data_IF_701427683912
#
_entry.id   IF_701427683912
#
_cell.length_a   1.000
_cell.length_b   1.000
_cell.length_c   1.000
_cell.angle_alpha   90.00
_cell.angle_beta   90.00
_cell.angle_gamma   90.00
#
_symmetry.space_group_name_H-M   'P 1'
#
loop_
_entity.id
_entity.type
_entity.pdbx_description
1 polymer ?
#
# COMPACT_ATOMS: atom_id res chain seq x y z
N UNK A 1 13.73 13.38 -11.89
CA UNK A 1 12.09 12.66 -11.99
C UNK A 1 12.51 11.25 -12.48
N UNK A 2 12.08 10.28 -11.90
CA UNK A 2 12.23 9.03 -11.63
C UNK A 2 11.07 8.86 -12.84
N UNK A 3 11.30 8.19 -13.47
CA UNK A 3 10.48 7.47 -14.63
C UNK A 3 9.53 6.35 -13.53
N UNK A 4 8.32 6.26 -13.57
CA UNK A 4 7.40 5.35 -12.95
C UNK A 4 6.57 5.03 -14.33
N UNK A 5 6.82 3.49 -14.33
CA UNK A 5 6.04 2.67 -15.34
C UNK A 5 4.60 2.10 -14.24
N UNK A 6 3.60 2.47 -15.27
CA UNK A 6 2.30 1.50 -14.05
C UNK A 6 2.40 -0.18 -15.13
N UNK A 7 2.36 -0.92 -14.63
CA UNK A 7 2.00 -2.32 -14.92
C UNK A 7 0.93 -2.75 -14.46
N UNK A 8 -0.38 -2.78 -15.46
CA UNK A 8 -1.46 -3.38 -14.89
C UNK A 8 -1.87 -4.52 -15.46
N UNK A 9 -1.90 -6.04 -14.51
CA UNK A 9 -2.41 -7.40 -14.52
C UNK A 9 -3.72 -7.44 -14.03
N UNK A 10 -4.70 -8.05 -14.90
CA UNK A 10 -6.30 -8.50 -14.94
C UNK A 10 -5.88 -9.44 -13.80
N UNK A 11 -6.84 -9.62 -13.42
CA UNK A 11 -6.94 -10.83 -12.18
C UNK A 11 -8.45 -11.97 -13.09
N UNK A 12 -8.01 -12.20 -14.58
CA UNK A 12 -8.64 -12.80 -14.86
C UNK A 12 -8.95 -14.15 -14.59
N UNK A 13 -10.03 -15.13 -14.52
CA UNK A 13 -9.53 -16.47 -13.55
C UNK A 13 -9.61 -16.74 -12.05
N UNK A 14 -9.57 -15.57 -11.28
CA UNK A 14 -9.97 -15.32 -9.76
C UNK A 14 -10.87 -15.69 -10.04
N UNK A 15 -12.05 -16.29 -9.16
CA UNK A 15 -13.38 -16.80 -8.55
C UNK A 15 -13.68 -15.20 -7.97
N UNK A 16 -14.72 -15.09 -8.43
CA UNK A 16 -15.83 -14.22 -7.55
C UNK A 16 -16.28 -14.75 -6.36
N UNK A 17 -15.96 -13.64 -5.57
CA UNK A 17 -16.76 -13.88 -3.89
C UNK A 17 -17.74 -13.23 -3.38
N UNK A 18 -18.75 -13.30 -2.78
CA UNK A 18 -20.29 -13.20 -2.58
C UNK A 18 -20.22 -11.58 -2.61
N UNK A 19 -19.25 -10.93 -2.13
CA UNK A 19 -19.34 -9.66 -1.81
C UNK A 19 -18.64 -9.12 -2.40
N UNK A 20 -17.75 -9.40 -3.00
CA UNK A 20 -16.28 -8.89 -3.57
C UNK A 20 -15.27 -9.32 -4.83
N UNK A 21 -15.15 -8.41 -6.03
CA UNK A 21 -14.76 -8.83 -6.99
C UNK A 21 -13.31 -8.27 -6.87
N UNK A 22 -12.25 -8.97 -7.21
CA UNK A 22 -11.08 -8.65 -7.62
C UNK A 22 -10.51 -8.30 -9.04
N UNK A 23 -10.16 -7.28 -9.68
CA UNK A 23 -10.50 -6.92 -11.18
C UNK A 23 -9.32 -7.20 -11.61
N UNK A 24 -8.57 -6.21 -11.13
CA UNK A 24 -6.72 -5.96 -11.69
C UNK A 24 -6.23 -5.77 -10.34
N UNK A 25 -4.49 -5.99 -11.10
CA UNK A 25 -3.45 -5.33 -9.27
C UNK A 25 -2.99 -3.92 -10.49
N UNK A 26 -2.61 -3.17 -10.00
CA UNK A 26 -1.91 -2.25 -10.43
C UNK A 26 -0.30 -2.19 -9.56
N UNK A 27 0.70 -2.08 -10.25
CA UNK A 27 1.94 -2.72 -9.62
C UNK A 27 3.23 -1.00 -10.37
N UNK A 28 3.26 -0.33 -9.70
CA UNK A 28 3.84 0.90 -9.89
C UNK A 28 5.60 -0.07 -10.24
N UNK A 29 6.30 0.19 -11.46
CA UNK A 29 7.73 -0.12 -11.06
C UNK A 29 8.45 0.90 -11.33
N UNK A 30 9.55 1.35 -10.57
CA UNK A 30 10.66 2.56 -10.30
C UNK A 30 11.60 2.22 -11.69
N UNK A 31 11.96 2.40 -12.94
CA UNK A 31 12.77 2.31 -13.85
C UNK A 31 14.36 2.21 -12.46
N UNK A 32 14.81 1.11 -13.52
CA UNK A 32 15.90 0.36 -12.08
C UNK A 32 16.14 0.15 -11.05
N UNK A 33 14.45 0.19 -10.38
CA UNK A 33 14.53 -0.77 -9.30
C UNK A 33 13.68 -1.67 -9.29
N UNK A 34 12.98 -2.21 -10.40
CA UNK A 34 12.02 -3.47 -10.32
C UNK A 34 10.43 -3.26 -10.11
N UNK A 35 9.85 -4.04 -9.97
CA UNK A 35 8.48 -4.03 -9.76
C UNK A 35 8.59 -3.08 -8.23
N UNK A 36 7.65 -2.45 -7.48
CA UNK A 36 7.59 -2.01 -5.95
C UNK A 36 7.02 -3.80 -5.30
N UNK A 37 7.53 -4.20 -4.95
CA UNK A 37 6.80 -4.85 -3.83
C UNK A 37 5.26 -4.90 -3.43
N UNK A 38 4.56 -3.87 -3.44
CA UNK A 38 3.33 -3.40 -3.44
C UNK A 38 2.65 -2.99 -4.80
N UNK A 39 1.46 -3.81 -4.27
CA UNK A 39 0.01 -3.67 -5.32
C UNK A 39 -0.65 -3.16 -4.87
N UNK A 40 -1.63 -2.12 -6.01
CA UNK A 40 -2.77 -1.54 -5.68
C UNK A 40 -3.73 -2.78 -6.32
N UNK A 41 -4.84 -3.61 -5.43
CA UNK A 41 -5.85 -4.06 -6.04
C UNK A 41 -7.06 -3.62 -6.23
N UNK A 42 -7.58 -3.48 -7.84
CA UNK A 42 -8.53 -2.75 -7.78
C UNK A 42 -9.80 -4.16 -7.82
N UNK A 43 -11.06 -3.63 -6.75
CA UNK A 43 -12.28 -4.29 -6.62
C UNK A 43 -13.54 -3.56 -6.99
N UNK A 44 -14.46 -4.55 -7.33
CA UNK A 44 -16.11 -3.96 -7.25
C UNK A 44 -16.66 -4.73 -6.01
N UNK A 45 -17.26 -3.78 -5.09
CA UNK A 45 -17.95 -4.66 -4.03
C UNK A 45 -19.60 -4.43 -4.58
N UNK A 46 -20.06 -5.38 -4.15
CA UNK A 46 -21.31 -5.54 -4.60
C UNK A 46 -21.94 -5.47 -5.77
N UNK A 47 -20.77 -5.72 -7.13
CA UNK A 47 -20.73 -5.41 -8.40
C UNK A 47 -20.45 -3.88 -9.02
N UNK A 48 -20.33 -2.54 -7.47
CA UNK A 48 -19.93 -1.74 -7.87
C UNK A 48 -18.69 -1.72 -7.95
N UNK A 49 -17.32 -1.37 -9.34
CA UNK A 49 -16.30 -0.62 -9.13
C UNK A 49 -16.08 0.29 -8.03
N UNK A 50 -15.09 0.19 -6.86
CA UNK A 50 -14.40 1.26 -5.84
C UNK A 50 -13.76 1.99 -6.56
N UNK A 51 -13.74 3.48 -6.18
CA UNK A 51 -12.47 4.53 -6.37
C UNK A 51 -11.75 3.99 -5.80
N UNK A 52 -11.42 3.71 -4.71
CA UNK A 52 -10.42 3.09 -3.18
C UNK A 52 -9.89 2.02 -4.29
N UNK A 53 -9.02 1.97 -3.66
CA UNK A 53 -7.77 0.47 -4.38
C UNK A 53 -7.42 -0.59 -3.02
N UNK A 54 -7.30 -1.85 -2.96
CA UNK A 54 -6.91 -1.97 -1.66
C UNK A 54 -5.50 -2.63 -1.79
N UNK A 55 -4.71 -2.19 -0.95
CA UNK A 55 -3.20 -2.24 -1.01
C UNK A 55 -2.85 -3.49 -0.57
N UNK A 56 -1.67 -4.27 -1.35
CA UNK A 56 -1.18 -5.79 -1.05
C UNK A 56 0.35 -5.59 -1.25
N UNK A 57 1.40 -6.37 -0.29
CA UNK A 57 2.18 -6.68 -0.17
C UNK A 57 2.36 -8.05 -1.08
N UNK A 58 2.68 -7.78 -2.11
CA UNK A 58 2.84 -8.63 -3.14
C UNK A 58 4.38 -10.09 -2.96
N UNK A 59 4.92 -9.31 -1.98
CA UNK A 59 6.10 -10.70 -1.64
C UNK A 59 5.89 -11.33 -0.36
N UNK A 60 5.23 -10.75 0.18
CA UNK A 60 4.21 -11.77 1.66
C UNK A 60 2.92 -12.39 1.19
N UNK A 61 2.30 -11.87 0.01
CA UNK A 61 0.71 -12.36 -0.05
C UNK A 61 -0.16 -11.71 1.39
N UNK A 62 -0.25 -10.76 1.33
CA UNK A 62 -1.08 -9.59 2.15
C UNK A 62 -1.62 -8.60 1.80
N UNK A 63 -3.12 -8.34 2.05
CA UNK A 63 -3.20 -7.25 1.96
C UNK A 63 -2.85 -6.07 3.25
N UNK A 64 -2.64 -5.04 3.02
CA UNK A 64 -2.13 -4.20 4.03
C UNK A 64 -2.85 -3.60 4.74
N UNK A 65 -4.02 -3.34 4.22
CA UNK A 65 -5.53 -2.53 4.84
C UNK A 65 -6.73 -3.57 4.17
N UNK A 66 -7.78 -3.07 4.67
CA UNK A 66 -8.83 -3.82 4.18
C UNK A 66 -10.15 -2.65 4.07
N UNK A 67 -11.66 -2.96 4.12
CA UNK A 67 -12.70 -2.02 4.09
C UNK A 67 -12.85 -1.11 5.45
N UNK A 68 -12.74 -0.17 5.68
CA UNK A 68 -13.07 0.05 6.78
C UNK A 68 -14.51 0.06 7.37
N UNK A 69 -14.95 0.08 8.54
CA UNK A 69 -16.20 -0.26 9.02
C UNK A 69 -17.76 0.06 8.14
N UNK A 70 -17.42 1.80 8.14
CA UNK A 70 -18.44 2.47 7.42
C UNK A 70 -18.45 1.77 5.91
N UNK A 71 -17.27 1.18 5.34
CA UNK A 71 -17.80 0.97 4.15
C UNK A 71 -17.92 -0.84 3.83
N UNK A 72 -18.10 -1.23 5.02
CA UNK A 72 -18.62 -3.06 5.36
C UNK A 72 -19.93 -3.00 4.99
N UNK A 73 -21.02 -1.93 5.37
CA UNK A 73 -22.79 -2.20 5.65
C UNK A 73 -22.66 -3.38 6.32
N UNK A 74 -22.92 -4.32 6.25
CA UNK A 74 -23.33 -5.56 6.37
C UNK A 74 -22.81 -7.02 6.76
N UNK A 75 -21.62 -6.51 5.70
CA UNK A 75 -20.83 -7.60 5.74
C UNK A 75 -19.83 -7.56 6.87
N UNK A 76 -19.88 -8.62 8.26
CA UNK A 76 -18.82 -9.05 8.56
C UNK A 76 -17.49 -9.09 8.58
N UNK A 77 -16.55 -8.45 9.61
CA UNK A 77 -15.65 -8.31 9.47
C UNK A 77 -14.57 -9.73 9.29
N UNK A 78 -14.84 -10.08 9.93
CA UNK A 78 -14.42 -11.70 9.92
C UNK A 78 -14.37 -12.07 8.17
N UNK A 79 -15.55 -12.57 7.67
CA UNK A 79 -15.87 -12.63 6.61
C UNK A 79 -15.43 -11.86 5.86
N UNK A 80 -14.62 -10.50 5.53
CA UNK A 80 -14.12 -9.50 4.99
C UNK A 80 -12.56 -10.53 5.08
N UNK A 81 -12.24 -10.41 5.93
CA UNK A 81 -10.58 -10.92 6.81
C UNK A 81 -10.34 -12.14 5.84
N UNK A 82 -11.41 -13.54 6.34
CA UNK A 82 -11.04 -14.42 5.27
C UNK A 82 -10.82 -14.88 3.92
N UNK A 83 -12.25 -13.50 3.52
CA UNK A 83 -12.11 -13.67 2.19
C UNK A 83 -11.41 -12.72 1.39
N UNK A 84 -10.52 -11.59 1.72
CA UNK A 84 -8.99 -11.55 1.95
C UNK A 84 -7.83 -11.97 1.46
N UNK A 85 -7.73 -12.89 2.87
CA UNK A 85 -6.48 -13.94 2.43
C UNK A 85 -6.78 -15.11 1.58
N UNK A 86 -7.73 -15.55 1.23
CA UNK A 86 -8.07 -16.57 0.36
C UNK A 86 -7.60 -15.91 -1.03
N UNK A 87 -8.20 -14.30 -0.85
CA UNK A 87 -7.88 -14.20 -2.35
C UNK A 87 -6.25 -13.83 -2.68
N UNK A 88 -5.80 -13.11 -1.07
CA UNK A 88 -4.35 -12.46 -1.86
C UNK A 88 -3.18 -13.63 -2.21
N UNK A 89 -3.31 -15.02 -1.87
CA UNK A 89 -2.69 -16.39 -2.11
C UNK A 89 -3.03 -16.36 -3.03
N UNK A 90 -4.35 -16.08 -4.82
CA UNK A 90 -4.37 -16.63 -5.91
C UNK A 90 -4.23 -15.22 -6.07
N UNK A 91 -4.31 -14.35 -6.02
CA UNK A 91 -3.84 -12.82 -6.54
C UNK A 91 -2.32 -13.18 -6.87
N UNK A 92 -1.63 -13.39 -5.90
CA UNK A 92 -0.14 -13.20 -6.19
C UNK A 92 0.27 -14.66 -6.92
N UNK A 93 -0.10 -15.78 -6.99
CA UNK A 93 -0.30 -17.22 -8.32
C UNK A 93 0.07 -16.15 -9.21
N UNK A 94 -1.07 -15.53 -9.72
CA UNK A 94 -1.78 -14.65 -11.27
C UNK A 94 -0.85 -13.77 -11.21
N UNK A 95 -0.08 -12.99 -10.24
CA UNK A 95 0.67 -11.72 -10.76
C UNK A 95 1.75 -12.61 -10.66
N UNK A 96 2.54 -13.50 -10.24
CA UNK A 96 3.89 -14.07 -10.23
C UNK A 96 4.14 -15.12 -11.39
N UNK A 97 2.66 -15.65 -12.13
CA UNK A 97 2.70 -16.26 -13.04
C UNK A 97 2.48 -15.38 -14.53
N UNK A 98 2.87 -14.23 -14.55
CA UNK A 98 2.36 -13.05 -15.58
C UNK A 98 3.51 -12.83 -16.13
N UNK A 99 3.74 -12.96 -17.48
CA UNK A 99 4.81 -12.67 -18.27
C UNK A 99 5.46 -11.47 -18.51
N UNK A 100 4.69 -10.43 -18.20
CA UNK A 100 5.00 -9.57 -18.41
C UNK A 100 5.96 -8.99 -16.61
N UNK A 101 6.20 -9.59 -15.56
CA UNK A 101 7.12 -9.51 -15.05
C UNK A 101 8.58 -10.60 -15.16
N UNK A 102 9.30 -9.89 -16.12
CA UNK A 102 10.41 -10.62 -16.15
C UNK A 102 11.68 -10.30 -15.31
N UNK A 103 11.47 -9.99 -14.27
CA UNK A 103 12.54 -9.49 -12.86
C UNK A 103 11.60 -10.47 -12.02
N UNK A 104 11.80 -11.50 -11.02
CA UNK A 104 11.22 -12.10 -9.81
C UNK A 104 11.01 -10.51 -9.19
N UNK A 105 9.51 -10.92 -8.30
CA UNK A 105 9.58 -9.90 -7.30
C UNK A 105 10.71 -10.02 -6.21
N UNK A 106 11.47 -8.70 -5.80
CA UNK A 106 12.83 -9.29 -4.84
C UNK A 106 12.56 -10.26 -3.84
N UNK A 107 13.47 -11.30 -3.54
CA UNK A 107 13.66 -11.24 -2.54
C UNK A 107 14.05 -9.81 -1.25
N UNK A 108 12.94 -10.21 0.09
CA UNK A 108 13.44 -8.63 1.31
C UNK A 108 14.65 -8.68 1.42
N UNK A 109 15.45 -9.24 0.63
CA UNK A 109 16.66 -8.79 1.21
C UNK A 109 17.73 -8.07 0.21
N UNK A 110 17.68 -7.48 -0.38
CA UNK A 110 18.07 -6.61 -2.04
C UNK A 110 17.16 -5.17 -2.23
N UNK A 111 17.39 -4.10 -0.81
CA UNK A 111 16.81 -2.44 -1.67
C UNK A 111 18.36 -2.37 -1.35
N UNK A 112 18.74 -1.89 -2.50
CA UNK A 112 19.95 -0.88 -3.22
C UNK A 112 19.27 0.66 -3.76
N UNK A 113 18.64 0.94 -2.05
CA UNK A 113 18.40 2.46 -2.32
C UNK A 113 19.99 3.02 -2.39
N UNK A 114 20.18 4.00 -3.62
CA UNK A 114 21.16 5.31 -3.39
C UNK A 114 21.20 5.96 -4.55
N UNK A 115 20.81 5.55 -6.16
CA UNK A 115 21.36 5.68 -6.78
C UNK A 115 19.94 7.20 -7.96
N UNK A 116 18.98 7.00 -7.76
CA UNK A 116 18.18 7.44 -9.42
C UNK A 116 16.99 8.42 -8.33
N UNK A 117 16.79 8.82 -7.34
CA UNK A 117 15.85 9.28 -6.42
C UNK A 117 16.58 10.55 -6.30
N UNK A 118 15.76 12.11 -6.56
CA UNK A 118 16.23 13.06 -6.16
C UNK A 118 16.35 13.37 -4.92
N UNK A 119 17.02 14.33 -4.55
CA UNK A 119 16.85 14.52 -2.98
C UNK A 119 16.74 15.76 -2.70
N UNK A 120 14.68 15.67 -3.10
CA UNK A 120 13.96 16.71 -2.37
C UNK A 120 13.93 16.56 -1.13
N UNK A 121 14.15 17.53 -0.52
CA UNK A 121 13.57 17.46 1.14
C UNK A 121 12.17 17.48 1.28
N UNK A 122 11.39 16.84 2.19
CA UNK A 122 10.30 16.44 2.88
C UNK A 122 10.12 18.18 2.84
N UNK A 123 8.78 18.49 2.13
CA UNK A 123 8.24 19.93 2.67
C UNK A 123 8.20 19.83 4.01
N UNK A 124 8.20 21.06 4.84
CA UNK A 124 7.60 21.47 6.23
C UNK A 124 6.38 21.71 6.24
N UNK A 125 5.56 21.80 5.26
CA UNK A 125 4.10 22.11 5.52
C UNK A 125 3.75 20.63 5.62
N UNK A 126 4.56 19.59 4.42
CA UNK A 126 3.41 18.54 4.63
C UNK A 126 4.23 17.51 6.27
N UNK A 127 5.02 17.89 6.51
CA UNK A 127 5.61 17.69 8.15
C UNK A 127 4.61 18.08 8.80
N UNK A 128 4.38 19.18 8.98
CA UNK A 128 3.65 20.21 10.25
C UNK A 128 1.82 19.48 9.90
N UNK A 129 1.19 19.05 8.54
CA UNK A 129 0.12 18.93 8.35
C UNK A 129 -0.02 17.01 8.91
N UNK A 130 1.03 15.78 8.66
CA UNK A 130 1.17 15.03 9.23
C UNK A 130 1.33 15.16 10.49
N UNK A 131 2.27 15.81 11.47
CA UNK A 131 2.17 15.72 13.02
C UNK A 131 0.58 15.94 13.47
N UNK A 132 0.16 17.04 12.94
CA UNK A 132 -1.25 17.74 13.13
C UNK A 132 -1.78 16.50 13.20
N UNK A 133 -2.51 15.68 12.38
CA UNK A 133 -2.82 14.31 11.99
C UNK A 133 -2.39 13.11 12.88
N UNK A 134 -1.10 13.10 13.05
CA UNK A 134 -0.65 12.18 14.16
C UNK A 134 -0.87 12.58 15.71
N UNK A 135 -2.18 13.44 16.15
CA UNK A 135 -2.31 13.93 17.20
C UNK A 135 -3.80 12.88 18.03
N UNK A 136 -4.35 12.62 16.86
CA UNK A 136 -5.34 11.84 16.81
C UNK A 136 -5.23 10.19 16.76
N UNK A 137 -3.53 10.08 16.74
CA UNK A 137 -2.89 8.30 16.78
C UNK A 137 -1.74 8.26 17.79
N UNK A 138 -2.23 8.17 19.22
CA UNK A 138 -1.16 8.52 20.32
C UNK A 138 -0.17 7.48 20.24
N UNK A 139 -0.35 6.30 19.44
CA UNK A 139 0.58 5.28 19.43
C UNK A 139 1.46 5.71 18.59
N UNK A 140 1.54 6.38 17.10
CA UNK A 140 2.43 6.87 16.68
C UNK A 140 3.41 8.01 16.71
N UNK A 141 4.53 8.11 16.16
CA UNK A 141 5.32 8.98 15.74
C UNK A 141 5.71 9.38 14.43
N UNK A 142 5.83 10.34 13.72
CA UNK A 142 6.79 10.86 13.08
C UNK A 142 8.23 10.43 12.99
N UNK A 143 8.64 9.91 12.26
CA UNK A 143 10.39 9.37 12.85
C UNK A 143 11.36 10.05 11.49
N UNK A 144 11.52 11.08 12.16
CA UNK A 144 12.52 12.28 11.11
C UNK A 144 13.53 11.61 11.17
N UNK A 145 14.63 10.37 11.66
CA UNK A 145 15.83 10.30 11.33
C UNK A 145 15.46 9.47 10.51
N UNK A 146 14.75 8.54 10.35
CA UNK A 146 14.30 7.57 9.12
C UNK A 146 13.60 8.12 7.87
N UNK A 147 13.28 9.29 8.16
CA UNK A 147 12.42 10.12 6.99
C UNK A 147 13.08 10.68 5.91
N UNK A 148 13.83 9.87 5.22
CA UNK A 148 15.29 10.62 4.23
C UNK A 148 14.88 10.23 3.12
N UNK A 149 15.27 11.12 2.09
CA UNK A 149 14.96 10.96 0.62
C UNK A 149 15.28 9.90 -0.37
N UNK A 150 14.07 9.78 -1.37
CA UNK A 150 13.20 10.83 -1.47
C UNK A 150 11.89 10.42 -0.83
N UNK A 151 11.71 12.12 -0.27
CA UNK A 151 10.29 12.41 0.61
C UNK A 151 9.17 11.18 0.93
N UNK A 152 9.79 10.36 1.56
CA UNK A 152 9.52 9.62 2.66
C UNK A 152 8.79 9.74 3.72
N UNK A 153 8.18 9.51 4.44
CA UNK A 153 7.64 10.51 5.45
C UNK A 153 7.14 9.02 6.46
N UNK A 154 8.40 8.98 7.11
CA UNK A 154 8.26 7.26 8.29
C UNK A 154 7.17 7.34 9.31
N UNK A 155 6.30 6.77 10.14
CA UNK A 155 6.33 6.84 10.76
C UNK A 155 6.15 5.67 11.99
N UNK A 156 6.30 5.58 12.99
CA UNK A 156 6.71 4.13 13.92
C UNK A 156 5.99 4.03 14.73
N UNK A 157 5.33 3.20 15.35
CA UNK A 157 4.51 2.54 16.59
C UNK A 157 5.71 2.75 17.74
N UNK A 158 4.99 3.81 18.78
CA UNK A 158 6.01 3.86 19.55
C UNK A 158 5.27 3.56 21.13
N UNK A 159 4.29 3.05 21.30
CA UNK A 159 3.37 2.35 22.28
C UNK A 159 2.55 0.99 21.76
N UNK A 160 3.07 -0.30 22.73
CA UNK A 160 2.30 -1.49 21.98
C UNK A 160 0.67 -1.45 22.45
N UNK A 161 -0.10 -0.41 21.65
CA UNK A 161 -1.63 -0.41 22.16
C UNK A 161 -2.64 -1.15 20.65
N UNK A 162 -3.64 -1.18 21.07
CA UNK A 162 -4.26 -1.62 19.79
C UNK A 162 -4.65 -0.67 18.89
N UNK A 163 -4.55 -1.17 17.40
CA UNK A 163 -3.67 -0.50 16.64
C UNK A 163 -4.62 -0.93 15.26
N UNK A 164 -5.28 0.04 14.21
CA UNK A 164 -5.36 -0.71 12.81
C UNK A 164 -5.02 -0.54 11.94
N UNK A 165 -4.56 -1.43 11.11
CA UNK A 165 -4.10 -1.58 9.20
C UNK A 165 -4.42 -0.23 8.72
N UNK A 166 -5.54 -0.31 8.84
CA UNK A 166 -6.95 1.21 8.16
C UNK A 166 -6.29 2.52 8.49
N UNK A 167 -5.62 2.27 9.75
CA UNK A 167 -5.64 3.96 10.41
C UNK A 167 -4.11 4.42 9.34
N UNK A 168 -3.43 3.52 9.17
CA UNK A 168 -2.25 4.24 8.38
C UNK A 168 -2.87 4.72 6.72
N UNK A 169 -3.87 4.55 6.51
CA UNK A 169 -4.74 4.94 5.41
C UNK A 169 -5.66 5.99 5.65
N UNK A 170 -6.25 5.80 6.66
CA UNK A 170 -6.98 7.22 7.07
C UNK A 170 -5.90 8.55 7.43
N UNK A 171 -5.25 8.07 7.48
CA UNK A 171 -3.50 9.02 7.62
C UNK A 171 -3.09 9.18 6.24
N UNK A 172 -3.23 8.34 5.62
CA UNK A 172 -2.61 8.90 4.18
C UNK A 172 -3.68 9.96 3.40
N UNK A 173 -5.36 9.35 3.48
CA UNK A 173 -6.27 9.82 2.73
C UNK A 173 -5.95 11.69 3.30
N UNK A 174 -5.86 11.56 4.78
CA UNK A 174 -6.20 12.86 5.60
C UNK A 174 -4.75 14.16 4.97
N UNK A 175 -3.71 13.34 4.51
CA UNK A 175 -2.42 14.25 4.41
C UNK A 175 -2.82 14.49 2.71
N UNK A 176 -3.20 13.40 2.08
CA UNK A 176 -4.00 14.09 0.16
C UNK A 176 -5.04 15.11 0.60
N UNK A 177 -5.77 14.92 1.51
CA UNK A 177 -6.52 16.04 1.24
C UNK A 177 -6.19 17.64 1.62
N UNK A 178 -5.21 17.57 2.68
CA UNK A 178 -4.52 18.37 3.21
C UNK A 178 -3.70 19.40 2.54
N UNK A 179 -2.93 18.74 1.85
CA UNK A 179 -1.35 18.81 0.92
C UNK A 179 -1.80 18.90 -0.71
N UNK A 180 -2.91 18.17 -0.77
CA UNK A 180 -3.04 18.05 -2.49
C UNK A 180 -2.38 16.93 -3.31
N UNK A 181 -1.53 16.31 -2.39
CA UNK A 181 -0.09 15.69 -2.87
C UNK A 181 -0.93 13.72 -2.97
N UNK A 182 -0.25 12.95 -3.84
CA UNK A 182 -1.03 11.55 -3.77
C UNK A 182 0.69 10.69 -2.93
N UNK A 183 0.04 10.05 -2.38
CA UNK A 183 0.94 9.20 -1.42
C UNK A 183 1.10 7.79 -1.58
N UNK A 184 1.91 7.06 -2.03
CA UNK A 184 2.11 5.42 -1.59
C UNK A 184 3.02 5.13 -0.12
N UNK A 185 1.74 4.35 -0.06
CA UNK A 185 1.86 3.96 1.42
C UNK A 185 2.43 2.35 1.15
N UNK A 186 3.69 2.51 1.97
CA UNK A 186 4.68 1.05 2.79
C UNK A 186 4.20 0.71 4.08
N UNK A 187 4.52 -0.28 4.35
CA UNK A 187 4.60 -0.75 5.70
C UNK A 187 5.50 -1.55 6.02
N UNK A 188 5.89 -1.76 7.01
CA UNK A 188 7.12 -2.76 7.94
C UNK A 188 6.94 -3.66 9.23
N UNK A 189 7.40 -4.25 9.76
CA UNK A 189 6.67 -5.28 10.63
C UNK A 189 7.15 -6.67 10.12
N UNK A 190 7.41 -7.60 11.69
CA UNK A 190 7.76 -8.94 10.97
C UNK A 190 6.19 -10.17 11.06
N UNK A 191 5.79 -9.97 9.77
CA UNK A 191 4.44 -9.72 9.65
C UNK A 191 4.85 -11.34 8.25
N UNK A 192 4.14 -12.26 8.27
CA UNK A 192 3.22 -13.46 7.37
C UNK A 192 2.25 -13.67 6.99
N UNK A 193 2.25 -14.63 5.86
CA UNK A 193 0.80 -15.43 5.51
C UNK A 193 -0.33 -15.86 6.67
N UNK A 194 -1.41 -14.79 7.08
CA UNK A 194 -2.09 -15.48 8.59
C UNK A 194 -2.12 -14.18 9.11
N UNK A 195 -1.15 -13.64 9.48
CA UNK A 195 -1.45 -13.09 10.77
C UNK A 195 -2.15 -11.77 10.75
N UNK A 196 -2.84 -11.34 12.12
CA UNK A 196 -3.22 -10.32 12.13
C UNK A 196 -2.92 -9.06 11.60
N UNK A 197 -2.77 -7.99 10.71
CA UNK A 197 -1.88 -6.81 10.35
C UNK A 197 -1.70 -5.84 11.79
N UNK A 198 -3.34 -5.90 12.04
CA UNK A 198 -3.33 -4.89 13.17
C UNK A 198 -2.55 -5.25 14.66
N UNK A 199 -1.85 -6.37 14.72
CA UNK A 199 -1.51 -6.64 15.37
C UNK A 199 0.68 -6.52 15.39
N UNK A 200 0.94 -6.78 13.76
CA UNK A 200 2.24 -7.17 13.38
C UNK A 200 3.18 -5.81 12.72
N UNK A 201 2.30 -5.00 12.42
CA UNK A 201 2.76 -3.89 11.98
C UNK A 201 3.52 -2.81 12.83
N UNK A 202 4.93 -2.35 12.83
CA UNK A 202 5.26 -1.63 13.49
C UNK A 202 5.85 -0.57 13.03
N UNK A 203 5.78 -0.02 11.45
CA UNK A 203 6.36 1.28 11.18
C UNK A 203 5.66 1.37 9.74
N UNK A 204 5.19 2.61 9.15
CA UNK A 204 4.70 2.45 7.89
C UNK A 204 5.55 4.44 7.46
N UNK A 205 5.53 4.65 5.81
CA UNK A 205 6.01 5.07 5.10
C UNK A 205 4.83 5.67 4.24
N UNK A 206 5.25 6.78 4.02
CA UNK A 206 4.49 7.48 2.94
C UNK A 206 5.26 8.37 1.76
N UNK A 207 4.99 7.94 0.75
CA UNK A 207 5.91 8.50 -0.60
C UNK A 207 5.63 9.25 -1.81
N UNK A 208 5.66 10.47 -1.23
CA UNK A 208 4.89 11.40 -2.69
C UNK A 208 4.97 10.88 -3.72
N UNK A 209 4.56 11.11 -4.91
CA UNK A 209 4.03 10.59 -5.94
C UNK A 209 3.26 11.05 -6.92
N UNK A 210 4.06 11.35 -8.27
CA UNK A 210 2.83 11.81 -9.35
C UNK A 210 3.19 11.21 -10.53
N UNK A 211 1.43 10.50 -10.63
CA UNK A 211 1.40 10.20 -12.01
C UNK A 211 1.04 11.14 -13.11
N UNK A 212 2.54 10.93 -13.80
CA UNK A 212 2.34 11.47 -15.32
C UNK A 212 2.06 10.42 -15.88
N UNK A 213 0.66 10.30 -16.94
CA UNK A 213 0.55 9.12 -17.61
C UNK A 213 1.45 9.25 -18.67
N UNK A 214 2.70 8.43 -18.92
CA UNK A 214 3.35 8.09 -20.20
C UNK A 214 2.62 7.95 -21.23
N UNK A 215 2.68 8.83 -22.12
CA UNK A 215 1.66 8.34 -23.48
C UNK A 215 2.32 6.86 -24.40
N UNK A 216 2.04 6.37 -24.11
CA UNK A 216 2.30 4.76 -25.16
C UNK A 216 2.56 5.35 -26.15
N UNK A 217 4.08 5.30 -26.94
CA UNK A 217 3.81 5.40 -28.54
C UNK A 217 3.55 4.01 -28.78
#
# INVERSE_FOLDING_TARGET
MSIFEKRIIDLTGLQNYEFIQFLRVEILDVQGYGPAFFGQVRYALNGVEQDESLPMDLGKGIFIATLRDDQLGDIPRETLEKTLQEAAVKIIEIVRKNPNIQTPLPDYDYLMYDKDCSEEKVDKTTVTALENILKDYPYLKYDELYSKPPDVLKCRVTVNRPRRADDIFEIEHRLRDDTGEKYIVTYGGSSGPGDNLDEVWSTFSLRKFDFQPTKSK
#
